data_IF_033364325502
#
_entry.id   IF_033364325502
#
_cell.length_a   1.000
_cell.length_b   1.000
_cell.length_c   1.000
_cell.angle_alpha   90.00
_cell.angle_beta   90.00
_cell.angle_gamma   90.00
#
_symmetry.space_group_name_H-M   'P 1'
#
loop_
_entity.id
_entity.type
_entity.pdbx_description
1 polymer ?
#
# COMPACT_ATOMS: atom_id res chain seq x y z
N UNK A 1 1.13 -10.54 -37.52
CA UNK A 1 1.06 -9.60 -36.70
C UNK A 1 0.90 -10.57 -34.66
N UNK A 2 1.54 -11.73 -34.31
CA UNK A 2 1.22 -12.24 -33.47
C UNK A 2 0.92 -11.10 -31.86
N UNK A 3 -0.61 -11.38 -31.84
CA UNK A 3 -1.38 -10.99 -29.76
C UNK A 3 -0.10 -11.46 -29.51
N UNK A 4 1.37 -10.69 -29.26
CA UNK A 4 1.81 -11.48 -28.03
C UNK A 4 0.96 -11.68 -26.27
N UNK A 5 0.56 -12.78 -26.05
CA UNK A 5 0.46 -13.31 -25.15
C UNK A 5 1.16 -12.79 -24.28
N UNK A 6 0.74 -11.65 -23.48
CA UNK A 6 1.33 -11.31 -22.54
C UNK A 6 1.56 -12.70 -21.35
N UNK A 7 2.77 -12.92 -21.68
CA UNK A 7 3.38 -14.59 -20.77
C UNK A 7 3.56 -13.90 -19.08
N UNK A 8 2.28 -14.51 -18.25
CA UNK A 8 2.54 -14.16 -16.85
C UNK A 8 4.05 -13.96 -15.96
N UNK A 9 4.72 -13.36 -16.54
CA UNK A 9 6.16 -13.37 -16.22
C UNK A 9 6.13 -12.61 -14.68
N UNK A 10 6.92 -13.80 -13.86
CA UNK A 10 7.35 -12.89 -12.37
C UNK A 10 8.25 -11.63 -12.31
N UNK A 11 8.22 -11.24 -11.49
CA UNK A 11 9.29 -10.03 -11.40
C UNK A 11 10.72 -10.81 -11.06
N UNK A 12 10.63 -11.79 -10.63
CA UNK A 12 11.98 -12.90 -9.96
C UNK A 12 12.46 -13.17 -11.37
N UNK A 13 11.42 -13.36 -12.00
CA UNK A 13 12.33 -13.87 -13.70
C UNK A 13 12.57 -12.99 -14.41
N UNK A 14 11.94 -11.68 -14.58
CA UNK A 14 12.29 -10.69 -15.44
C UNK A 14 13.62 -9.96 -15.06
N UNK A 15 13.49 -10.02 -13.26
CA UNK A 15 14.76 -9.60 -13.53
C UNK A 15 15.84 -10.32 -13.40
N UNK A 16 15.76 -11.48 -13.20
CA UNK A 16 17.10 -12.73 -13.02
C UNK A 16 17.63 -12.66 -14.71
N UNK A 17 16.42 -13.10 -15.32
CA UNK A 17 17.00 -12.62 -16.82
C UNK A 17 17.41 -11.21 -17.64
N UNK A 18 16.93 -10.22 -16.60
CA UNK A 18 17.50 -9.06 -17.38
C UNK A 18 18.81 -8.28 -17.19
N UNK A 19 19.29 -8.39 -15.39
CA UNK A 19 20.12 -7.98 -15.01
C UNK A 19 21.05 -9.35 -14.13
N UNK A 20 22.38 -9.07 -14.52
CA UNK A 20 23.20 -9.62 -14.24
C UNK A 20 23.63 -9.24 -12.38
N UNK A 21 23.59 -8.19 -12.36
CA UNK A 21 24.17 -7.47 -11.00
C UNK A 21 22.78 -7.81 -10.11
N UNK A 22 23.38 -8.61 -8.75
CA UNK A 22 22.78 -8.53 -7.25
C UNK A 22 22.35 -7.37 -7.13
N UNK A 23 22.88 -6.31 -6.96
CA UNK A 23 22.49 -4.97 -6.65
C UNK A 23 21.40 -4.24 -7.33
N UNK A 24 21.41 -4.61 -8.59
CA UNK A 24 20.61 -3.82 -9.79
C UNK A 24 19.15 -4.47 -9.25
N UNK A 25 19.11 -6.06 -9.20
CA UNK A 25 18.04 -6.88 -9.03
C UNK A 25 17.42 -6.25 -7.57
N UNK A 26 18.39 -6.39 -6.49
CA UNK A 26 17.82 -6.08 -5.41
C UNK A 26 17.07 -4.23 -5.07
N UNK A 27 17.49 -3.17 -5.92
CA UNK A 27 16.78 -2.35 -6.03
C UNK A 27 15.60 -2.06 -6.58
N UNK A 28 15.25 -3.28 -8.07
CA UNK A 28 14.42 -3.42 -8.49
C UNK A 28 13.25 -3.85 -7.58
N UNK A 29 13.60 -5.21 -6.94
CA UNK A 29 12.87 -6.07 -6.14
C UNK A 29 11.28 -5.53 -5.21
N UNK A 30 11.75 -4.54 -4.56
CA UNK A 30 10.83 -4.32 -3.86
C UNK A 30 9.60 -2.98 -4.34
N UNK A 31 10.63 -3.01 -5.06
CA UNK A 31 8.92 -1.89 -6.15
C UNK A 31 7.26 -2.42 -6.72
N UNK A 32 7.36 -3.68 -6.95
CA UNK A 32 6.48 -4.21 -7.30
C UNK A 32 5.20 -4.72 -5.80
N UNK A 33 6.13 -4.22 -4.23
CA UNK A 33 4.76 -4.47 -3.06
C UNK A 33 4.69 -3.12 -3.00
N UNK A 34 4.72 -2.21 -3.77
CA UNK A 34 3.69 -0.43 -4.08
C UNK A 34 2.29 -1.09 -4.53
N UNK A 35 2.34 -2.02 -5.60
CA UNK A 35 1.36 -2.48 -5.91
C UNK A 35 0.57 -3.70 -5.85
N UNK A 36 0.90 -3.94 -4.25
CA UNK A 36 0.23 -5.14 -3.41
C UNK A 36 0.73 -6.32 -3.84
N UNK A 37 1.65 -6.67 -4.51
CA UNK A 37 2.19 -7.75 -5.47
C UNK A 37 3.72 -8.26 -4.79
N UNK A 38 4.34 -9.82 -4.95
CA UNK A 38 5.44 -9.89 -4.54
C UNK A 38 6.19 -10.37 -6.04
N UNK A 39 7.43 -10.51 -5.73
CA UNK A 39 8.34 -10.83 -6.87
C UNK A 39 8.04 -11.90 -7.93
N UNK A 40 7.16 -12.91 -6.64
CA UNK A 40 7.05 -14.16 -7.84
C UNK A 40 5.34 -14.16 -7.80
N UNK A 41 4.56 -13.01 -7.57
CA UNK A 41 3.25 -13.15 -7.96
C UNK A 41 3.29 -13.45 -9.77
N UNK A 42 2.00 -13.94 -10.46
CA UNK A 42 1.54 -13.91 -11.47
C UNK A 42 1.31 -12.12 -12.05
N UNK A 43 2.05 -11.93 -13.40
CA UNK A 43 1.84 -10.46 -13.57
C UNK A 43 2.78 -9.23 -13.03
N UNK A 44 3.72 -9.64 -11.74
CA UNK A 44 4.30 -8.63 -10.90
C UNK A 44 5.52 -8.13 -11.85
N UNK A 45 6.06 -9.06 -13.17
CA UNK A 45 7.18 -8.71 -13.51
C UNK A 45 6.54 -7.50 -15.00
N UNK A 46 5.40 -7.26 -14.98
CA UNK A 46 4.68 -6.13 -15.64
C UNK A 46 4.15 -4.83 -15.35
N UNK A 47 4.06 -5.32 -13.84
CA UNK A 47 3.29 -3.82 -13.48
C UNK A 47 4.72 -3.78 -12.81
N UNK A 48 6.15 -3.73 -12.45
CA UNK A 48 7.52 -3.55 -12.46
C UNK A 48 7.77 -2.42 -13.64
N UNK A 49 7.89 -3.12 -14.58
CA UNK A 49 8.24 -2.60 -16.04
C UNK A 49 7.34 -1.49 -16.22
N UNK A 50 6.17 -1.22 -15.74
CA UNK A 50 5.22 0.06 -15.89
C UNK A 50 5.59 0.91 -14.99
N UNK A 51 5.74 0.49 -13.76
CA UNK A 51 6.88 1.24 -12.66
C UNK A 51 7.81 1.79 -12.81
N UNK A 52 9.14 1.40 -13.56
CA UNK A 52 10.44 1.59 -13.79
C UNK A 52 10.01 2.42 -14.72
N UNK A 53 9.05 2.36 -15.95
CA UNK A 53 8.80 3.61 -17.02
C UNK A 53 8.12 4.74 -16.56
N UNK A 54 7.76 4.60 -15.72
CA UNK A 54 6.84 5.45 -14.92
C UNK A 54 7.96 6.63 -14.10
N UNK A 55 8.63 5.97 -13.13
CA UNK A 55 10.04 6.43 -12.54
C UNK A 55 10.79 7.22 -13.92
N UNK A 56 11.12 6.38 -14.73
CA UNK A 56 12.14 7.24 -15.79
C UNK A 56 11.50 8.16 -16.50
N UNK A 57 10.67 8.01 -16.56
CA UNK A 57 9.68 9.15 -17.77
C UNK A 57 9.11 10.20 -16.57
N UNK A 58 8.32 10.18 -15.64
CA UNK A 58 8.08 11.09 -14.51
C UNK A 58 8.42 11.27 -12.80
N UNK A 59 9.86 10.36 -12.71
CA UNK A 59 10.08 10.82 -11.27
C UNK A 59 9.57 10.11 -10.35
N UNK A 60 9.78 10.39 -9.05
CA UNK A 60 8.86 10.00 -7.91
C UNK A 60 8.82 10.98 -7.14
N UNK A 61 7.83 12.70 -7.84
CA UNK A 61 7.81 13.78 -7.54
C UNK A 61 6.81 13.99 -6.00
N UNK A 62 7.35 14.68 -5.36
CA UNK A 62 7.10 14.67 -3.80
C UNK A 62 6.31 16.40 -3.68
N UNK A 63 4.71 16.03 -2.62
CA UNK A 63 4.21 17.55 -2.69
C UNK A 63 4.61 18.32 -1.84
N UNK A 64 5.19 19.00 -2.17
CA UNK A 64 5.64 20.41 -0.93
C UNK A 64 4.83 20.80 0.10
N UNK A 65 5.19 20.91 1.10
CA UNK A 65 4.16 21.07 2.07
C UNK A 65 3.72 19.92 2.59
N UNK A 66 3.72 18.43 2.11
CA UNK A 66 2.67 17.03 2.52
C UNK A 66 1.68 17.02 1.35
N UNK A 67 0.92 15.50 1.57
CA UNK A 67 0.24 15.09 0.73
C UNK A 67 -0.97 15.80 1.08
N UNK A 68 -1.25 16.07 2.15
CA UNK A 68 -2.45 17.38 2.50
C UNK A 68 -3.16 18.39 1.49
N UNK A 69 -1.84 19.19 0.81
CA UNK A 69 -2.06 20.24 -0.37
C UNK A 69 -2.51 19.88 -1.43
N UNK A 70 -1.79 18.27 -1.67
CA UNK A 70 -2.70 17.91 -3.06
C UNK A 70 -3.87 17.51 -2.90
N UNK A 71 -4.49 16.83 -1.77
CA UNK A 71 -5.72 16.63 -0.93
C UNK A 71 -6.62 18.04 -1.11
N UNK A 72 -6.37 19.47 -0.69
CA UNK A 72 -6.74 20.46 -0.52
C UNK A 72 -6.92 21.37 -1.95
N UNK A 73 -6.05 21.09 -2.71
CA UNK A 73 -5.95 21.25 -4.14
C UNK A 73 -7.53 20.48 -5.30
N UNK A 74 -7.46 19.19 -4.91
CA UNK A 74 -8.70 18.33 -5.29
C UNK A 74 -9.72 18.87 -4.73
N UNK A 75 -9.81 19.36 -3.72
CA UNK A 75 -11.32 19.58 -2.56
C UNK A 75 -11.29 20.85 -3.75
N UNK A 76 -10.61 22.06 -3.47
CA UNK A 76 -10.33 23.00 -4.23
C UNK A 76 -11.02 23.17 -5.79
N UNK A 77 -10.17 22.07 -6.75
CA UNK A 77 -10.84 21.79 -8.01
C UNK A 77 -12.54 21.70 -7.79
N UNK A 78 -12.67 20.48 -7.01
CA UNK A 78 -14.10 20.28 -6.88
C UNK A 78 -15.26 21.36 -6.70
N UNK A 79 -15.02 22.19 -5.93
CA UNK A 79 -15.67 23.53 -5.30
C UNK A 79 -15.96 24.35 -6.57
N UNK A 80 -14.96 24.63 -7.16
CA UNK A 80 -14.81 25.52 -8.05
C UNK A 80 -15.70 25.27 -9.19
N UNK A 81 -16.28 24.06 -9.61
CA UNK A 81 -16.82 23.24 -10.61
C UNK A 81 -18.11 22.70 -10.27
N UNK A 82 -18.07 23.56 -8.56
CA UNK A 82 -19.97 23.52 -8.09
C UNK A 82 -19.92 22.37 -7.20
N UNK A 83 -19.47 21.32 -7.74
CA UNK A 83 -19.09 19.85 -6.37
C UNK A 83 -19.09 20.28 -4.62
N UNK A 84 -19.63 19.70 -4.30
CA UNK A 84 -19.73 19.30 -3.29
C UNK A 84 -19.29 18.10 -2.16
N UNK A 85 -18.53 18.16 -1.32
CA UNK A 85 -17.70 17.13 -0.19
C UNK A 85 -18.54 17.18 0.72
N UNK A 86 -19.25 16.26 1.04
CA UNK A 86 -20.11 15.48 2.68
C UNK A 86 -18.73 14.83 3.43
N UNK A 87 -18.41 14.92 4.77
CA UNK A 87 -17.49 14.76 5.19
C UNK A 87 -18.03 13.84 6.34
N UNK A 88 -18.61 12.56 7.16
CA UNK A 88 -19.42 11.90 8.01
C UNK A 88 -20.39 11.83 7.67
N UNK A 89 -20.92 11.73 6.19
CA UNK A 89 -22.11 11.28 5.53
C UNK A 89 -21.85 9.94 5.36
N UNK A 90 -21.62 8.73 6.41
CA UNK A 90 -21.84 7.22 5.65
C UNK A 90 -22.72 6.96 4.81
N UNK A 91 -22.48 6.52 4.25
CA UNK A 91 -23.73 5.90 2.76
C UNK A 91 -24.09 4.75 3.55
N UNK A 92 -25.00 4.06 4.13
CA UNK A 92 -26.07 3.29 4.33
C UNK A 92 -26.21 2.16 2.88
N UNK A 93 -27.16 2.57 1.98
CA UNK A 93 -27.84 2.21 0.68
C UNK A 93 -27.72 2.91 -0.34
N UNK A 94 -27.38 2.35 -1.86
CA UNK A 94 -27.94 2.77 -2.90
C UNK A 94 -29.44 2.86 -3.67
N UNK A 95 -29.89 3.56 -3.59
CA UNK A 95 -31.07 3.61 -4.01
C UNK A 95 -31.58 3.44 -5.77
N UNK A 96 -32.59 2.58 -5.49
CA UNK A 96 -32.50 1.93 -6.93
C UNK A 96 -34.43 2.06 -7.34
N UNK A 97 -34.44 2.55 -8.57
CA UNK A 97 -35.82 2.77 -9.39
C UNK A 97 -35.47 2.33 -10.98
N UNK A 98 -36.39 1.08 -11.06
CA UNK A 98 -36.84 0.98 -12.77
C UNK A 98 -35.51 0.08 -13.19
N UNK A 99 -34.86 -0.19 -12.57
CA UNK A 99 -33.73 -1.37 -12.60
C UNK A 99 -31.99 -0.59 -12.80
N UNK A 100 -32.35 0.95 -12.07
CA UNK A 100 -31.16 2.04 -12.09
C UNK A 100 -30.81 2.62 -10.77
N UNK A 101 -29.69 2.93 -10.38
CA UNK A 101 -29.33 3.81 -8.98
C UNK A 101 -30.14 5.42 -9.46
N UNK A 102 -30.66 5.66 -8.64
CA UNK A 102 -31.54 7.20 -8.20
C UNK A 102 -31.11 7.70 -7.49
N UNK A 103 -29.99 7.25 -6.68
CA UNK A 103 -29.46 8.04 -5.64
C UNK A 103 -28.72 7.48 -4.24
N UNK A 104 -28.01 7.88 -3.52
CA UNK A 104 -27.89 6.93 -2.03
C UNK A 104 -28.79 7.86 -0.55
N UNK A 105 -29.01 6.57 0.36
CA UNK A 105 -29.36 6.79 1.35
C UNK A 105 -28.14 6.82 2.62
N UNK A 106 -28.08 7.70 3.64
CA UNK A 106 -27.12 8.13 4.39
C UNK A 106 -27.71 7.12 5.41
N UNK A 107 -26.67 6.91 6.58
CA UNK A 107 -26.91 6.12 7.62
C UNK A 107 -27.59 6.66 8.33
N UNK A 108 -27.55 8.36 8.66
CA UNK A 108 -28.59 9.41 9.24
C UNK A 108 -30.24 9.29 8.71
N UNK A 109 -30.37 8.73 7.84
CA UNK A 109 -31.50 8.96 7.05
C UNK A 109 -31.80 9.36 5.89
N UNK A 110 -30.37 10.60 5.78
CA UNK A 110 -31.03 11.60 4.70
C UNK A 110 -30.87 10.78 2.91
N UNK A 111 -32.02 11.11 2.09
CA UNK A 111 -31.18 11.07 0.67
C UNK A 111 -30.80 11.85 0.04
N UNK A 112 -29.86 11.65 -0.83
CA UNK A 112 -28.98 12.16 -1.85
C UNK A 112 -29.59 11.84 -3.37
N UNK A 113 -30.41 12.43 -4.09
CA UNK A 113 -31.03 11.89 -5.36
C UNK A 113 -29.73 12.19 -6.26
N UNK A 114 -29.10 11.26 -7.67
CA UNK A 114 -28.56 11.10 -8.29
C UNK A 114 -29.54 11.53 -9.68
N UNK A 115 -29.20 12.12 -10.87
CA UNK A 115 -29.37 12.30 -11.96
C UNK A 115 -29.17 11.25 -13.15
N UNK A 116 -28.02 11.06 -12.79
CA UNK A 116 -27.38 10.71 -13.99
C UNK A 116 -27.02 8.95 -13.68
N UNK A 117 -25.56 9.33 -12.45
CA UNK A 117 -25.39 7.49 -11.69
C UNK A 117 -24.74 7.86 -10.67
N UNK A 118 -24.54 6.93 -9.47
CA UNK A 118 -23.64 6.48 -8.65
C UNK A 118 -22.96 6.06 -8.83
N UNK A 119 -21.53 6.84 -8.81
CA UNK A 119 -20.02 6.36 -8.84
C UNK A 119 -19.59 5.63 -7.41
N UNK A 120 -19.20 4.43 -6.96
CA UNK A 120 -18.50 3.94 -5.63
C UNK A 120 -17.24 3.63 -5.78
N UNK A 121 -16.57 4.72 -5.00
CA UNK A 121 -15.34 4.32 -4.82
C UNK A 121 -14.87 3.38 -3.80
N UNK A 122 -15.42 1.96 -3.16
CA UNK A 122 -15.68 1.10 -2.40
C UNK A 122 -14.86 0.13 -2.71
N UNK A 123 -14.97 -1.09 -1.89
CA UNK A 123 -14.35 -2.57 -2.21
C UNK A 123 -15.64 -3.05 -2.58
N UNK A 124 -15.37 -4.47 -3.27
CA UNK A 124 -16.38 -5.05 -3.62
C UNK A 124 -17.39 -5.72 -2.31
N UNK A 125 -16.91 -5.91 -1.45
CA UNK A 125 -17.62 -6.80 -0.42
C UNK A 125 -18.65 -5.57 0.15
N UNK A 126 -18.02 -4.23 0.37
CA UNK A 126 -18.75 -3.07 0.38
C UNK A 126 -20.00 -3.13 -0.48
N UNK A 127 -19.70 -2.41 -1.98
CA UNK A 127 -20.79 -2.71 -3.10
C UNK A 127 -21.57 -3.63 -2.72
N UNK A 128 -21.24 -4.91 -3.00
CA UNK A 128 -22.53 -6.00 -3.22
C UNK A 128 -23.00 -6.20 -1.83
N UNK A 129 -22.18 -6.58 -0.90
CA UNK A 129 -22.49 -6.92 0.21
C UNK A 129 -23.87 -6.16 1.21
N UNK A 130 -23.17 -4.93 1.22
CA UNK A 130 -23.78 -3.54 2.13
C UNK A 130 -24.73 -2.83 1.45
N UNK A 131 -23.98 -2.12 0.56
CA UNK A 131 -24.53 -1.23 -0.07
C UNK A 131 -25.81 -0.98 -1.64
N UNK A 132 -25.76 -2.28 -1.89
CA UNK A 132 -26.38 -2.98 -2.80
C UNK A 132 -27.78 -3.60 -1.94
N UNK A 133 -26.95 -4.22 -0.69
CA UNK A 133 -27.70 -5.25 -0.15
C UNK A 133 -28.57 -6.30 -1.48
N UNK A 134 -29.85 -7.01 -0.84
CA UNK A 134 -30.48 -7.62 -1.23
C UNK A 134 -30.76 -7.61 -2.93
N UNK A 135 -30.75 -6.55 -3.24
CA UNK A 135 -30.50 -6.08 -4.63
C UNK A 135 -29.13 -6.13 -5.62
N UNK A 136 -28.05 -6.53 -5.11
CA UNK A 136 -27.09 -7.51 -5.84
C UNK A 136 -27.36 -8.82 -6.52
N UNK A 137 -27.00 -8.27 -8.02
CA UNK A 137 -26.95 -9.98 -8.32
C UNK A 137 -26.18 -11.09 -7.73
N UNK A 138 -27.06 -12.35 -7.55
CA UNK A 138 -26.51 -13.35 -6.75
C UNK A 138 -25.04 -13.57 -7.45
N UNK A 139 -24.77 -13.54 -7.95
CA UNK A 139 -23.63 -14.05 -8.84
C UNK A 139 -22.23 -13.20 -8.52
N UNK A 140 -22.51 -12.15 -8.20
CA UNK A 140 -21.17 -11.00 -7.96
C UNK A 140 -21.25 -11.04 -6.38
N UNK A 141 -22.58 -11.09 -5.67
CA UNK A 141 -22.37 -11.12 -4.59
C UNK A 141 -21.27 -12.03 -4.03
N UNK A 142 -21.85 -13.55 -4.75
CA UNK A 142 -20.92 -14.88 -4.33
C UNK A 142 -19.76 -15.14 -4.68
N UNK A 143 -19.33 -14.30 -5.61
CA UNK A 143 -17.45 -13.18 -5.82
C UNK A 143 -17.16 -12.50 -5.17
N UNK A 144 -17.77 -11.52 -4.91
CA UNK A 144 -16.97 -10.17 -3.58
C UNK A 144 -16.78 -11.31 -2.57
N UNK A 145 -18.45 -11.92 -2.00
CA UNK A 145 -17.94 -12.94 -0.85
C UNK A 145 -16.55 -13.96 -0.51
N UNK A 146 -15.91 -14.31 -2.10
CA UNK A 146 -14.75 -14.95 -2.30
C UNK A 146 -13.38 -13.81 -2.13
N UNK A 147 -13.89 -12.50 -2.49
CA UNK A 147 -12.59 -11.42 -2.95
C UNK A 147 -11.76 -11.69 -1.86
N UNK A 148 -10.51 -11.80 -2.42
CA UNK A 148 -9.25 -12.01 -1.66
C UNK A 148 -8.48 -10.76 -1.11
N UNK A 149 -8.16 -10.31 -0.21
CA UNK A 149 -7.76 -8.77 -0.09
C UNK A 149 -6.17 -9.01 -0.23
N UNK A 150 -5.68 -8.36 -0.45
CA UNK A 150 -4.35 -8.71 -0.59
C UNK A 150 -3.35 -8.48 0.88
N UNK A 151 -1.99 -8.76 0.76
CA UNK A 151 -1.48 -8.21 1.85
C UNK A 151 -1.52 -7.04 2.91
N UNK A 152 -1.46 -7.05 3.94
CA UNK A 152 -1.68 -6.07 4.85
C UNK A 152 -0.16 -5.19 4.76
N UNK A 153 0.02 -3.97 5.39
CA UNK A 153 1.08 -3.27 5.61
C UNK A 153 0.83 -2.45 7.19
N UNK A 154 2.20 -2.89 7.49
CA UNK A 154 2.66 -2.39 9.14
C UNK A 154 3.12 -1.31 8.75
N UNK A 155 2.68 0.13 9.78
CA UNK A 155 3.45 1.44 9.69
C UNK A 155 4.30 1.99 10.70
N UNK A 156 5.22 2.61 11.18
CA UNK A 156 6.00 3.27 11.88
C UNK A 156 6.30 4.75 11.69
N UNK A 157 5.74 5.54 12.41
CA UNK A 157 6.11 6.96 12.23
C UNK A 157 7.39 7.56 13.06
N UNK A 158 8.16 7.86 12.83
CA UNK A 158 9.04 8.63 13.52
C UNK A 158 9.30 10.06 13.40
N UNK A 159 9.16 10.80 14.91
CA UNK A 159 9.85 11.74 14.73
C UNK A 159 11.29 11.79 15.77
N UNK A 160 12.13 12.29 14.89
CA UNK A 160 13.63 12.26 15.29
C UNK A 160 14.28 14.02 15.73
N UNK A 161 15.03 13.68 16.71
CA UNK A 161 16.12 14.87 17.04
C UNK A 161 17.33 14.75 16.04
N UNK A 162 17.63 14.37 14.98
CA UNK A 162 18.27 14.68 14.33
C UNK A 162 18.13 14.03 13.10
N UNK A 163 18.53 14.01 12.23
CA UNK A 163 18.60 13.17 10.44
C UNK A 163 19.39 11.95 10.87
N UNK A 164 19.03 10.82 10.37
CA UNK A 164 19.41 9.90 10.29
C UNK A 164 21.06 9.77 9.64
N UNK A 165 22.22 9.28 10.01
CA UNK A 165 23.51 8.99 9.79
C UNK A 165 23.58 7.80 8.87
N UNK A 166 22.91 7.84 7.78
CA UNK A 166 23.35 6.83 6.92
C UNK A 166 24.84 6.13 6.27
N UNK A 167 24.55 5.13 6.30
CA UNK A 167 26.40 4.57 6.14
C UNK A 167 26.88 4.35 4.84
N UNK A 168 25.50 4.79 3.82
CA UNK A 168 25.84 4.97 2.39
C UNK A 168 25.86 6.38 1.76
N UNK A 169 26.91 6.79 1.06
CA UNK A 169 26.61 7.93 0.58
C UNK A 169 25.61 8.16 0.00
N UNK A 170 25.48 9.46 0.01
CA UNK A 170 24.26 10.15 -0.89
C UNK A 170 22.31 9.58 -0.38
N UNK A 171 22.93 8.84 0.48
CA UNK A 171 21.49 8.15 0.98
C UNK A 171 20.66 9.14 1.90
N UNK A 172 21.35 10.13 2.46
CA UNK A 172 20.35 11.25 2.84
C UNK A 172 19.63 12.01 2.14
N UNK A 173 19.85 12.19 0.63
CA UNK A 173 19.78 13.01 -0.22
C UNK A 173 18.21 12.42 -0.93
N UNK A 174 17.48 11.21 -0.70
CA UNK A 174 16.66 10.87 -1.47
C UNK A 174 15.69 10.68 -0.70
N UNK A 175 14.39 10.69 -0.97
CA UNK A 175 13.03 11.16 -0.60
C UNK A 175 12.58 9.49 0.08
N UNK A 176 12.79 8.33 -0.47
CA UNK A 176 12.81 6.96 -0.45
C UNK A 176 14.24 6.23 -0.81
N UNK A 177 14.13 5.24 -0.02
CA UNK A 177 15.38 4.20 0.31
C UNK A 177 14.21 3.04 0.77
N UNK A 178 14.80 1.85 0.09
CA UNK A 178 14.59 0.63 0.60
C UNK A 178 15.55 -0.30 1.31
N UNK A 179 15.28 -1.07 2.66
CA UNK A 179 15.76 -1.98 3.36
C UNK A 179 15.70 -3.43 2.98
N UNK A 180 16.67 -3.99 1.97
CA UNK A 180 15.99 -5.51 1.42
C UNK A 180 17.24 -6.25 1.89
N UNK A 181 17.36 -7.35 1.96
CA UNK A 181 18.42 -8.40 1.23
C UNK A 181 18.55 -9.09 0.43
N UNK A 182 18.13 -8.29 -0.46
CA UNK A 182 17.95 -8.81 -2.07
C UNK A 182 16.95 -9.08 -2.73
N UNK A 183 16.93 -9.61 -3.56
CA UNK A 183 15.60 -10.12 -4.41
C UNK A 183 15.13 -11.67 -3.65
N UNK A 184 15.48 -12.38 -3.55
CA UNK A 184 15.32 -13.61 -2.39
C UNK A 184 14.62 -13.14 -1.47
N UNK A 185 15.35 -12.25 -0.69
CA UNK A 185 14.81 -11.27 0.67
C UNK A 185 13.52 -10.74 0.46
N UNK A 186 13.54 -10.42 -0.57
CA UNK A 186 11.76 -9.56 -0.91
C UNK A 186 10.82 -10.95 -0.93
N UNK A 187 11.41 -11.73 -1.91
CA UNK A 187 10.79 -12.65 -2.38
C UNK A 187 10.04 -13.90 -0.93
N UNK A 188 11.44 -14.02 -0.28
CA UNK A 188 10.82 -14.51 1.39
C UNK A 188 10.15 -14.10 2.17
N UNK A 189 10.30 -12.64 2.70
CA UNK A 189 9.26 -12.15 3.12
C UNK A 189 7.93 -11.94 2.20
N UNK A 190 7.25 -11.62 1.18
CA UNK A 190 6.45 -12.19 0.93
C UNK A 190 6.06 -13.59 1.12
N UNK A 191 6.74 -14.38 0.69
CA UNK A 191 6.28 -15.77 1.34
C UNK A 191 5.52 -16.43 2.67
N UNK A 192 6.68 -15.89 3.88
CA UNK A 192 6.50 -15.55 5.20
C UNK A 192 4.86 -15.42 5.15
N UNK A 193 4.92 -13.91 4.78
CA UNK A 193 3.48 -13.24 5.12
C UNK A 193 2.24 -13.96 4.51
N UNK A 194 2.41 -14.21 3.17
CA UNK A 194 1.33 -15.42 2.46
C UNK A 194 1.05 -16.21 3.17
N UNK A 195 1.60 -16.89 3.82
CA UNK A 195 1.62 -18.22 4.78
C UNK A 195 0.67 -17.64 6.19
N UNK A 196 0.80 -16.41 6.40
CA UNK A 196 0.54 -15.84 7.99
C UNK A 196 1.22 -15.40 8.68
N UNK A 197 2.54 -15.52 8.20
CA UNK A 197 3.72 -15.56 9.28
C UNK A 197 4.36 -14.15 9.32
N UNK A 198 4.62 -13.65 10.23
CA UNK A 198 5.54 -12.37 10.64
C UNK A 198 6.94 -12.37 9.89
N UNK A 199 6.78 -11.54 8.86
CA UNK A 199 8.41 -11.51 8.36
C UNK A 199 9.84 -11.62 9.55
N UNK A 200 10.71 -12.36 9.09
CA UNK A 200 12.15 -12.55 9.95
C UNK A 200 12.56 -11.02 9.42
N UNK A 201 12.86 -11.25 8.11
CA UNK A 201 13.37 -9.92 8.00
C UNK A 201 12.28 -9.19 6.69
N UNK A 202 11.13 -8.22 7.27
CA UNK A 202 10.25 -7.90 6.19
C UNK A 202 11.45 -6.72 5.16
N UNK A 203 11.00 -6.30 4.39
CA UNK A 203 11.65 -5.48 3.24
C UNK A 203 10.72 -3.97 4.09
N UNK A 204 12.11 -3.18 4.36
CA UNK A 204 11.53 -1.80 4.85
C UNK A 204 11.29 -0.88 3.81
N UNK A 205 10.40 -0.13 3.62
CA UNK A 205 10.43 0.69 2.72
C UNK A 205 10.85 2.23 3.30
N UNK A 206 11.57 2.81 3.59
CA UNK A 206 11.86 3.78 4.20
C UNK A 206 11.55 5.57 3.84
N UNK A 207 10.36 5.97 4.00
CA UNK A 207 10.19 7.36 3.33
C UNK A 207 11.14 8.31 4.92
N UNK A 208 11.54 9.56 4.04
CA UNK A 208 12.38 10.82 4.50
C UNK A 208 11.91 11.87 3.92
N UNK A 209 10.87 12.79 3.28
CA UNK A 209 10.71 13.46 2.61
C UNK A 209 11.04 14.45 3.41
N UNK A 210 11.39 14.53 4.44
CA UNK A 210 12.03 15.99 4.66
C UNK A 210 13.69 16.49 3.66
N UNK A 211 14.16 15.43 3.37
CA UNK A 211 15.38 15.36 2.36
C UNK A 211 15.32 16.16 1.28
N UNK A 212 13.75 16.28 0.62
CA UNK A 212 13.39 16.97 -1.01
C UNK A 212 11.99 18.14 -0.05
N UNK A 213 11.94 18.28 0.65
CA UNK A 213 11.12 19.23 1.46
C UNK A 213 11.33 19.75 3.16
N UNK A 214 12.64 20.67 3.48
CA UNK A 214 12.55 20.47 4.70
C UNK A 214 11.85 21.47 5.83
N UNK A 215 10.43 22.19 4.91
CA UNK A 215 9.18 22.58 5.57
C UNK A 215 8.72 21.28 6.37
N UNK A 216 8.98 20.00 6.29
CA UNK A 216 7.91 18.72 6.74
C UNK A 216 8.55 18.56 8.32
N UNK A 217 9.34 19.13 9.01
CA UNK A 217 10.07 18.92 10.15
C UNK A 217 10.71 20.73 10.52
N UNK A 218 10.80 20.61 11.97
CA UNK A 218 11.76 21.94 12.77
C UNK A 218 13.13 21.47 12.25
N UNK A 219 13.90 22.96 11.79
CA UNK A 219 15.10 22.74 11.52
C UNK A 219 16.12 21.95 12.67
N UNK A 220 16.76 21.30 12.02
CA UNK A 220 17.87 20.26 12.93
C UNK A 220 17.26 18.54 13.55
N UNK A 221 16.00 18.98 12.89
CA UNK A 221 15.38 17.52 13.32
C UNK A 221 14.99 16.59 11.47
N UNK A 222 14.29 15.28 11.70
CA UNK A 222 14.16 14.48 10.71
C UNK A 222 12.62 14.16 11.01
N UNK A 223 12.11 13.51 9.95
CA UNK A 223 10.60 12.21 9.84
C UNK A 223 11.12 11.53 9.16
N UNK A 224 11.00 10.38 9.79
CA UNK A 224 10.90 9.05 9.34
C UNK A 224 9.04 8.65 8.90
N UNK A 225 8.73 7.80 7.71
CA UNK A 225 7.57 6.91 8.01
C UNK A 225 8.33 5.77 7.33
N UNK A 226 8.05 4.30 7.93
CA UNK A 226 8.44 2.90 7.62
C UNK A 226 6.74 2.20 7.09
N UNK A 227 7.35 2.09 6.24
CA UNK A 227 6.44 0.66 5.72
C UNK A 227 6.74 -0.40 5.34
N UNK A 228 5.86 -1.42 5.61
CA UNK A 228 6.58 -3.04 5.83
C UNK A 228 5.02 -3.75 4.67
N UNK A 229 5.21 -3.47 3.90
CA UNK A 229 3.96 -3.97 2.57
C UNK A 229 3.75 -5.38 2.15
N UNK A 230 4.38 -6.35 3.51
CA UNK A 230 4.17 -7.75 3.24
C UNK A 230 3.66 -8.07 4.55
N UNK A 231 2.80 -7.22 5.64
CA UNK A 231 2.04 -7.59 6.70
C UNK A 231 1.18 -8.74 6.60
N UNK A 232 1.41 -9.87 7.22
CA UNK A 232 0.18 -10.68 7.58
C UNK A 232 -1.05 -10.22 7.73
N UNK A 233 -2.41 -10.30 6.88
CA UNK A 233 -3.54 -9.59 7.95
C UNK A 233 -4.57 -10.77 8.91
N UNK A 234 -4.13 -11.73 9.17
CA UNK A 234 -4.23 -13.05 10.11
C UNK A 234 -3.21 -13.47 10.60
N UNK A 235 -2.25 -13.70 11.32
CA UNK A 235 -0.94 -13.73 11.61
C UNK A 235 -1.51 -15.23 12.25
N UNK A 236 -0.22 -16.06 11.86
CA UNK A 236 -0.64 -17.96 11.77
C UNK A 236 0.80 -18.05 13.19
N UNK A 237 1.64 -17.17 13.17
CA UNK A 237 3.10 -17.28 13.76
C UNK A 237 3.98 -16.07 13.32
N UNK A 238 5.46 -16.60 13.89
CA UNK A 238 6.34 -15.36 13.52
C UNK A 238 7.16 -16.54 13.12
N UNK A 239 7.97 -15.83 11.40
CA UNK A 239 8.95 -16.75 10.92
C UNK A 239 10.12 -16.95 11.96
N UNK A 240 10.59 -15.84 12.53
CA UNK A 240 11.76 -16.14 13.52
C UNK A 240 11.49 -16.99 14.29
N UNK A 241 10.42 -17.38 15.39
CA UNK A 241 10.32 -18.02 16.27
C UNK A 241 10.36 -17.39 17.80
N UNK A 242 10.20 -15.88 17.47
CA UNK A 242 11.09 -15.16 18.86
C UNK A 242 9.81 -14.29 19.48
N UNK A 243 8.84 -13.81 18.14
CA UNK A 243 7.58 -13.21 19.12
C UNK A 243 6.11 -13.86 18.98
N UNK A 244 5.52 -14.20 20.77
CA UNK A 244 4.57 -15.02 20.54
C UNK A 244 3.15 -14.07 19.75
N UNK A 245 2.59 -15.30 19.32
CA UNK A 245 1.05 -14.30 18.48
C UNK A 245 0.09 -15.08 19.18
N UNK A 246 -0.92 -14.33 18.86
CA UNK A 246 -2.28 -14.73 19.59
C UNK A 246 -3.06 -16.15 18.76
N UNK A 247 -3.60 -16.71 19.57
CA UNK A 247 -4.61 -17.61 19.13
C UNK A 247 -5.63 -17.55 17.90
N UNK A 248 -5.95 -16.32 18.11
CA UNK A 248 -6.79 -15.39 17.44
C UNK A 248 -6.59 -15.30 15.99
N UNK A 249 -5.44 -14.79 15.75
CA UNK A 249 -4.01 -14.63 14.28
C UNK A 249 -4.41 -12.83 14.48
N UNK A 250 -5.07 -12.13 15.60
CA UNK A 250 -5.62 -10.71 15.47
C UNK A 250 -4.12 -10.02 15.78
N UNK A 251 -3.76 -9.07 15.67
CA UNK A 251 -2.87 -8.06 15.98
C UNK A 251 -3.59 -7.49 17.53
N UNK A 252 -2.30 -7.41 18.68
CA UNK A 252 -2.57 -7.23 19.73
C UNK A 252 -1.59 -5.98 19.93
N UNK A 253 -1.35 -4.80 20.88
CA UNK A 253 -0.62 -4.00 20.86
C UNK A 253 0.69 -4.75 21.48
N UNK A 254 0.85 -5.53 22.44
CA UNK A 254 2.57 -5.93 22.91
C UNK A 254 2.71 -6.80 21.52
N UNK A 255 2.18 -7.50 20.53
CA UNK A 255 2.54 -7.91 19.22
C UNK A 255 3.00 -6.34 18.60
N UNK A 256 2.53 -5.99 18.02
CA UNK A 256 2.58 -4.36 17.53
C UNK A 256 4.03 -4.34 17.54
N UNK A 257 3.90 -3.64 19.16
CA UNK A 257 5.26 -3.16 19.31
C UNK A 257 6.32 -4.23 19.53
N UNK A 258 6.59 -5.61 19.74
CA UNK A 258 7.53 -6.34 19.80
C UNK A 258 7.86 -6.71 18.03
N UNK A 259 6.67 -6.53 16.68
CA UNK A 259 7.32 -6.53 15.54
C UNK A 259 7.97 -5.16 14.60
N UNK A 260 7.33 -4.10 15.42
CA UNK A 260 7.89 -2.79 15.59
C UNK A 260 9.24 -3.10 15.87
N UNK A 261 9.74 -3.22 17.29
CA UNK A 261 11.23 -3.23 17.57
C UNK A 261 11.76 -4.11 16.47
N UNK A 262 11.72 -4.69 16.38
CA UNK A 262 12.37 -5.38 15.18
C UNK A 262 12.48 -4.84 13.46
N UNK A 263 11.33 -4.29 13.47
CA UNK A 263 11.81 -3.36 12.22
C UNK A 263 12.89 -2.21 12.18
N UNK A 264 12.47 -1.84 13.90
CA UNK A 264 13.13 -0.63 14.32
C UNK A 264 15.23 -0.94 14.14
N UNK A 265 15.27 -2.14 14.92
CA UNK A 265 16.38 -3.17 15.37
C UNK A 265 17.45 -3.11 13.86
N UNK A 266 16.57 -3.56 12.71
CA UNK A 266 17.03 -3.73 11.40
C UNK A 266 17.31 -2.29 11.05
N UNK A 267 16.50 -1.24 10.87
CA UNK A 267 16.72 -0.04 10.81
C UNK A 267 17.89 0.76 11.51
N UNK A 268 18.25 0.73 12.63
CA UNK A 268 19.27 1.23 13.37
C UNK A 268 20.70 0.27 12.88
N UNK A 269 20.45 -1.05 12.27
CA UNK A 269 21.93 -1.66 11.80
C UNK A 269 22.11 -0.62 10.61
N UNK A 270 21.82 0.48 9.88
CA UNK A 270 21.92 0.83 8.82
C UNK A 270 22.20 2.41 9.08
N UNK A 271 21.90 3.09 10.14
CA UNK A 271 22.72 4.44 10.48
C UNK A 271 23.25 4.27 11.53
#
# INVERSE_FOLDING_TARGET
PAASSAKAITLAIWLENTYQSEITRALWAPWVLHAGLGPEDAFSGQIARVIAFALEAAGAPIVKGGAGNLLSAFEALIKERGGVIRTEGDVASIIQSGGRATGVRLASGDTVTAKKSVICSVTPTHLYGRLLGDAAPKADLEAAQKYRYGKGNFQIHYALDKPPAWRGEGLAKVALLHLTPGLDGVSKACNEATRGMLPEVPTICVGQPHALDPSRCPEGKAILWLQLPEAPRHIKGDAAGKLQTPADGRWTDALREAYADRAEAILASHI
#
